data_IF_999948559202
#
_entry.id   IF_999948559202
#
_cell.length_a   1.000
_cell.length_b   1.000
_cell.length_c   1.000
_cell.angle_alpha   90.00
_cell.angle_beta   90.00
_cell.angle_gamma   90.00
#
_symmetry.space_group_name_H-M   'P 1'
#
loop_
_entity.id
_entity.type
_entity.pdbx_description
1 polymer ?
#
# COMPACT_ATOMS: atom_id res chain seq x y z
N UNK A 1 -32.26 -10.62 -1.07
CA UNK A 1 -32.24 -10.84 -2.67
C UNK A 1 -31.25 -11.52 -2.64
N UNK A 2 -31.19 -12.72 -3.83
CA UNK A 2 -30.73 -13.40 -4.04
C UNK A 2 -28.83 -13.30 -4.08
N UNK A 3 -28.34 -13.76 -3.09
CA UNK A 3 -26.29 -13.26 -3.23
C UNK A 3 -26.05 -14.21 -4.35
N UNK A 4 -25.97 -12.78 -5.16
CA UNK A 4 -24.93 -13.34 -6.67
C UNK A 4 -23.66 -13.94 -6.21
N UNK A 5 -23.43 -15.33 -6.65
CA UNK A 5 -22.65 -15.88 -6.41
C UNK A 5 -20.99 -15.11 -6.88
N UNK A 6 -19.89 -15.23 -5.41
CA UNK A 6 -18.99 -14.37 -5.75
C UNK A 6 -17.81 -15.15 -6.16
N UNK A 7 -17.37 -14.80 -7.83
CA UNK A 7 -16.00 -15.54 -8.24
C UNK A 7 -14.58 -14.97 -7.42
N UNK A 8 -13.89 -15.82 -7.51
CA UNK A 8 -12.60 -15.69 -7.24
C UNK A 8 -11.80 -16.29 -8.08
N UNK A 9 -10.72 -15.60 -8.54
CA UNK A 9 -9.38 -16.19 -9.22
C UNK A 9 -7.98 -15.35 -8.50
N UNK A 10 -7.21 -16.40 -8.14
CA UNK A 10 -5.89 -15.77 -7.16
C UNK A 10 -4.74 -16.45 -7.67
N UNK A 11 -3.66 -15.18 -7.90
CA UNK A 11 -2.55 -15.78 -9.08
C UNK A 11 -1.21 -14.97 -7.68
N UNK A 12 -0.48 -16.22 -7.34
CA UNK A 12 1.34 -15.61 -6.42
C UNK A 12 2.10 -16.09 -7.85
N UNK A 13 2.83 -14.74 -7.64
CA UNK A 13 4.35 -14.74 -8.46
C UNK A 13 5.28 -14.89 -7.42
N UNK A 14 6.11 -15.24 -8.09
CA UNK A 14 7.50 -15.85 -7.24
C UNK A 14 8.66 -15.40 -7.65
N UNK A 15 9.82 -14.92 -6.60
CA UNK A 15 10.55 -14.50 -7.31
C UNK A 15 11.42 -15.64 -8.03
N UNK A 16 11.85 -14.50 -9.09
CA UNK A 16 12.88 -15.48 -10.28
C UNK A 16 14.54 -15.95 -9.50
N UNK A 17 14.66 -16.91 -10.11
CA UNK A 17 15.61 -17.95 -10.23
C UNK A 17 16.51 -18.37 -11.37
N UNK A 18 17.88 -18.34 -11.21
CA UNK A 18 18.52 -18.55 -12.87
C UNK A 18 19.00 -20.23 -12.51
N UNK A 19 18.76 -21.43 -11.10
CA UNK A 19 18.47 -22.81 -11.11
C UNK A 19 17.49 -23.35 -10.84
N UNK A 20 16.06 -22.40 -11.36
CA UNK A 20 15.08 -23.02 -11.13
C UNK A 20 14.17 -23.51 -12.66
N UNK A 21 13.95 -24.62 -12.59
CA UNK A 21 13.39 -25.57 -13.82
C UNK A 21 12.35 -25.98 -13.90
N UNK A 22 11.16 -26.22 -14.22
CA UNK A 22 10.02 -26.76 -14.35
C UNK A 22 9.64 -28.42 -14.39
N UNK A 23 10.52 -29.15 -13.67
CA UNK A 23 10.31 -30.44 -13.48
C UNK A 23 9.44 -31.46 -13.14
N UNK A 24 9.08 -32.41 -14.04
CA UNK A 24 8.06 -33.78 -13.45
C UNK A 24 7.98 -33.68 -12.15
N UNK A 25 8.85 -33.68 -10.90
CA UNK A 25 8.76 -33.83 -9.90
C UNK A 25 7.47 -32.13 -9.02
N UNK A 26 8.19 -30.61 -9.54
CA UNK A 26 7.27 -30.44 -9.04
C UNK A 26 5.80 -29.88 -10.03
N UNK A 27 5.78 -30.73 -11.23
CA UNK A 27 4.44 -30.64 -11.52
C UNK A 27 3.46 -32.21 -10.43
N UNK A 28 4.27 -32.79 -10.51
CA UNK A 28 3.47 -33.59 -9.50
C UNK A 28 2.98 -32.81 -8.07
N UNK A 29 4.56 -32.45 -7.47
CA UNK A 29 4.22 -31.77 -6.45
C UNK A 29 2.64 -31.09 -6.20
N UNK A 30 2.64 -30.11 -7.44
CA UNK A 30 1.39 -28.65 -7.35
C UNK A 30 0.18 -29.69 -7.67
N UNK A 31 0.07 -30.68 -8.16
CA UNK A 31 -0.89 -31.87 -7.99
C UNK A 31 -1.47 -32.27 -7.05
N UNK A 32 -0.27 -32.50 -5.95
CA UNK A 32 -0.62 -33.25 -4.33
C UNK A 32 -1.12 -31.90 -3.84
N UNK A 33 -1.08 -30.62 -3.96
CA UNK A 33 -0.77 -29.57 -3.37
C UNK A 33 -2.54 -29.20 -3.55
N UNK A 34 -2.74 -29.59 -4.75
CA UNK A 34 -4.50 -29.41 -5.47
C UNK A 34 -4.91 -30.45 -4.53
N UNK A 35 -4.31 -31.61 -4.11
CA UNK A 35 -5.44 -32.36 -3.42
C UNK A 35 -5.71 -32.14 -2.22
N UNK A 36 -4.87 -31.76 -1.01
CA UNK A 36 -5.13 -31.28 0.14
C UNK A 36 -5.72 -30.15 0.08
N UNK A 37 -5.33 -28.90 -0.62
CA UNK A 37 -5.82 -27.82 -0.93
C UNK A 37 -7.09 -27.37 -1.54
N UNK A 38 -7.62 -28.21 -2.59
CA UNK A 38 -8.27 -28.32 -3.80
C UNK A 38 -9.57 -28.77 -3.26
N UNK A 39 -10.52 -27.83 -2.92
CA UNK A 39 -11.93 -28.11 -2.18
C UNK A 39 -12.68 -27.64 -3.47
N UNK A 40 -13.87 -28.52 -3.87
CA UNK A 40 -15.39 -28.18 -4.59
C UNK A 40 -15.55 -26.96 -4.55
N UNK A 41 -15.43 -26.28 -5.90
CA UNK A 41 -16.18 -25.08 -5.68
C UNK A 41 -17.38 -25.12 -6.73
N UNK A 42 -18.82 -24.42 -6.03
CA UNK A 42 -20.33 -24.50 -6.70
C UNK A 42 -19.93 -24.27 -8.49
N UNK A 43 -18.55 -24.19 -9.44
CA UNK A 43 -18.87 -23.45 -10.52
C UNK A 43 -18.20 -25.45 -11.26
N UNK A 44 -18.54 -25.86 -12.00
CA UNK A 44 -18.37 -26.89 -12.57
C UNK A 44 -17.12 -26.73 -14.02
N UNK A 45 -16.05 -27.36 -14.02
CA UNK A 45 -15.17 -27.27 -14.74
C UNK A 45 -14.20 -27.79 -14.82
N UNK A 46 -13.17 -28.83 -15.66
CA UNK A 46 -12.47 -29.11 -15.49
C UNK A 46 -11.14 -29.12 -14.79
N UNK A 47 -11.12 -27.34 -14.86
CA UNK A 47 -10.38 -26.70 -13.97
C UNK A 47 -10.59 -25.57 -12.61
N UNK A 48 -11.58 -25.60 -13.14
CA UNK A 48 -12.39 -25.11 -11.45
C UNK A 48 -12.01 -25.66 -9.97
N UNK A 49 -10.92 -24.37 -9.39
CA UNK A 49 -10.36 -24.71 -8.27
C UNK A 49 -9.23 -25.26 -7.90
N UNK A 50 -8.69 -25.47 -9.18
CA UNK A 50 -7.41 -26.72 -9.45
C UNK A 50 -5.77 -25.66 -9.65
N UNK A 51 -5.35 -26.05 -8.89
CA UNK A 51 -4.03 -24.89 -9.30
C UNK A 51 -2.83 -25.53 -10.42
N UNK A 52 -2.43 -24.12 -11.03
CA UNK A 52 -2.08 -24.83 -11.92
C UNK A 52 -0.85 -23.82 -11.80
N UNK A 53 0.45 -24.38 -12.34
CA UNK A 53 1.64 -23.53 -12.15
C UNK A 53 1.90 -23.15 -13.78
N UNK A 54 2.82 -22.13 -14.15
CA UNK A 54 3.26 -21.43 -15.06
C UNK A 54 4.71 -20.96 -15.06
N UNK A 55 5.36 -20.86 -16.12
CA UNK A 55 6.64 -20.03 -16.20
C UNK A 55 6.44 -19.06 -17.00
N UNK A 56 7.49 -18.15 -16.75
CA UNK A 56 7.90 -16.59 -17.36
C UNK A 56 9.78 -16.64 -17.10
N UNK A 57 9.73 -15.99 -18.42
CA UNK A 57 11.14 -15.91 -18.25
C UNK A 57 11.75 -14.31 -17.90
N UNK A 58 12.60 -14.31 -16.77
CA UNK A 58 13.40 -13.12 -16.61
C UNK A 58 14.42 -13.04 -16.91
N UNK A 59 15.08 -12.20 -17.90
CA UNK A 59 16.88 -12.60 -18.51
C UNK A 59 16.99 -14.13 -18.64
N UNK A 60 18.11 -14.34 -17.83
CA UNK A 60 18.86 -15.76 -17.12
C UNK A 60 18.18 -16.62 -16.40
N UNK A 61 17.17 -15.52 -15.66
CA UNK A 61 15.87 -15.95 -14.58
C UNK A 61 14.84 -16.81 -14.96
N UNK A 62 14.10 -17.51 -14.37
CA UNK A 62 12.98 -18.05 -14.19
C UNK A 62 12.17 -17.91 -13.27
N UNK A 63 10.77 -16.90 -12.86
CA UNK A 63 10.06 -16.75 -12.44
C UNK A 63 9.15 -18.00 -12.26
N UNK A 64 8.69 -18.42 -11.55
CA UNK A 64 6.91 -19.24 -11.04
C UNK A 64 6.01 -18.27 -11.04
N UNK A 65 4.87 -18.56 -11.27
CA UNK A 65 3.62 -18.29 -10.93
C UNK A 65 2.68 -19.22 -10.91
N UNK A 66 1.52 -19.28 -9.30
CA UNK A 66 1.01 -20.37 -9.21
C UNK A 66 -0.70 -19.83 -9.25
N UNK A 67 -1.47 -20.20 -10.07
CA UNK A 67 -2.53 -20.02 -10.59
C UNK A 67 -4.02 -20.66 -9.66
N UNK A 68 -4.95 -19.97 -8.89
CA UNK A 68 -6.04 -20.79 -8.53
C UNK A 68 -7.50 -20.26 -8.91
N UNK A 69 -8.50 -20.51 -9.96
CA UNK A 69 -9.27 -19.59 -11.02
C UNK A 69 -10.49 -20.18 -10.35
N UNK A 70 -11.85 -19.64 -10.55
CA UNK A 70 -13.08 -20.33 -10.71
C UNK A 70 -13.36 -20.55 -9.36
N UNK A 71 -13.20 -19.86 -8.58
CA UNK A 71 -13.51 -20.17 -6.73
C UNK A 71 -14.79 -19.49 -6.27
N UNK A 72 -16.02 -20.48 -6.17
CA UNK A 72 -16.99 -19.89 -5.83
C UNK A 72 -17.45 -20.43 -4.44
N UNK A 73 -17.84 -20.15 -3.50
CA UNK A 73 -17.72 -20.61 -2.44
C UNK A 73 -19.30 -19.95 -1.35
N UNK A 74 -19.85 -20.23 -0.84
CA UNK A 74 -20.87 -20.02 0.12
C UNK A 74 -20.60 -18.87 1.12
N UNK A 75 -20.95 -17.61 1.55
CA UNK A 75 -20.44 -16.67 2.27
C UNK A 75 -19.36 -17.19 3.87
N UNK A 76 -20.36 -17.55 4.34
CA UNK A 76 -19.88 -18.38 5.70
C UNK A 76 -18.49 -18.79 5.43
N UNK A 77 -18.09 -19.58 4.53
CA UNK A 77 -16.99 -20.44 4.28
C UNK A 77 -15.55 -19.82 3.54
N UNK A 78 -16.13 -18.79 2.65
CA UNK A 78 -15.04 -17.72 2.05
C UNK A 78 -14.14 -17.06 2.55
N UNK A 79 -14.00 -16.70 3.68
CA UNK A 79 -12.59 -16.20 4.79
C UNK A 79 -11.96 -17.82 4.84
N UNK A 80 -12.53 -18.91 5.63
CA UNK A 80 -11.50 -19.71 5.78
C UNK A 80 -10.93 -20.53 4.18
N UNK A 81 -11.86 -20.72 3.10
CA UNK A 81 -11.54 -20.75 2.27
C UNK A 81 -10.41 -20.28 1.38
N UNK A 82 -10.43 -18.96 1.56
CA UNK A 82 -9.40 -18.17 0.87
C UNK A 82 -8.06 -18.28 1.77
N UNK A 83 -8.04 -18.49 2.91
CA UNK A 83 -6.66 -18.68 3.95
C UNK A 83 -6.48 -19.69 3.02
N UNK A 84 -7.08 -21.23 3.23
CA UNK A 84 -6.86 -22.56 2.68
C UNK A 84 -5.69 -22.33 1.38
N UNK A 85 -5.75 -21.33 0.40
CA UNK A 85 -5.24 -20.56 -0.71
C UNK A 85 -3.96 -19.74 -0.64
N UNK A 86 -4.28 -18.89 0.68
CA UNK A 86 -2.96 -18.37 0.67
C UNK A 86 -1.60 -19.21 1.26
N UNK A 87 -2.46 -20.16 2.25
CA UNK A 87 -1.60 -21.20 2.76
C UNK A 87 -0.77 -22.45 2.02
N UNK A 88 -1.80 -22.39 0.87
CA UNK A 88 -1.13 -23.08 -0.53
C UNK A 88 -0.22 -22.58 -1.39
N UNK A 89 0.11 -21.55 -1.31
CA UNK A 89 1.00 -20.82 -1.71
C UNK A 89 2.33 -20.17 -1.21
N UNK A 90 2.17 -19.95 0.49
CA UNK A 90 3.39 -20.03 0.90
C UNK A 90 3.99 -21.31 1.45
N UNK A 91 3.18 -22.81 1.38
CA UNK A 91 3.50 -23.85 1.37
C UNK A 91 4.40 -24.28 0.43
N UNK A 92 3.78 -23.85 -0.97
CA UNK A 92 4.44 -24.01 -2.33
C UNK A 92 5.89 -23.22 -2.34
N UNK A 93 5.92 -22.17 -1.78
CA UNK A 93 7.35 -21.83 -1.78
C UNK A 93 8.02 -21.95 -0.58
N UNK A 94 7.40 -22.87 0.58
CA UNK A 94 8.54 -23.24 1.91
C UNK A 94 9.20 -24.32 1.43
N UNK A 95 8.72 -25.43 0.07
CA UNK A 95 8.84 -26.97 -0.17
C UNK A 95 9.66 -26.57 -1.50
N UNK A 96 10.05 -25.54 -2.41
CA UNK A 96 10.87 -25.44 -3.07
C UNK A 96 10.25 -26.17 -4.36
N UNK A 97 8.79 -25.89 -4.46
CA UNK A 97 8.26 -26.37 -5.58
C UNK A 97 8.32 -25.28 -6.53
N UNK A 98 8.20 -23.81 -6.16
CA UNK A 98 8.41 -23.18 -6.46
C UNK A 98 9.75 -22.05 -6.68
N UNK A 99 9.61 -20.91 -7.71
CA UNK A 99 11.34 -20.23 -7.95
C UNK A 99 11.61 -19.62 -6.86
N UNK A 100 11.44 -19.01 -6.09
CA UNK A 100 11.73 -18.52 -4.76
C UNK A 100 10.77 -18.22 -3.63
N UNK A 101 10.29 -17.11 -2.64
CA UNK A 101 9.74 -16.39 -2.24
C UNK A 101 8.37 -16.04 -2.71
N UNK A 102 7.23 -15.65 -2.28
CA UNK A 102 6.25 -14.86 -3.15
C UNK A 102 6.23 -13.10 -3.14
N UNK A 103 6.50 -12.96 -4.44
CA UNK A 103 6.64 -11.43 -5.01
C UNK A 103 5.90 -11.24 -4.51
N UNK A 104 4.32 -11.49 -5.57
CA UNK A 104 3.54 -10.44 -5.61
C UNK A 104 2.33 -11.82 -5.72
N UNK A 105 1.28 -11.28 -5.19
CA UNK A 105 0.06 -11.69 -5.08
C UNK A 105 -1.07 -10.50 -5.67
N UNK A 106 -1.90 -11.49 -6.51
CA UNK A 106 -3.24 -10.66 -7.63
C UNK A 106 -4.57 -11.56 -6.91
N UNK A 107 -6.01 -10.64 -7.18
CA UNK A 107 -6.76 -11.37 -6.98
C UNK A 107 -8.02 -10.68 -8.33
N UNK A 108 -8.62 -11.51 -8.43
CA UNK A 108 -9.48 -10.85 -9.63
C UNK A 108 -11.19 -11.23 -9.16
N UNK A 109 -11.77 -9.81 -9.28
CA UNK A 109 -13.45 -10.81 -8.84
C UNK A 109 -13.94 -9.38 -9.40
N UNK A 110 -15.40 -9.84 -9.23
CA UNK A 110 -16.56 -8.45 -9.04
C UNK A 110 -17.00 -7.71 -8.80
N UNK A 111 -17.23 -6.40 -8.11
CA UNK A 111 -17.81 -5.55 -7.51
C UNK A 111 -16.43 -4.90 -6.49
N UNK A 112 -15.28 -5.16 -6.47
CA UNK A 112 -14.35 -4.54 -5.60
C UNK A 112 -14.14 -3.27 -5.53
N UNK A 113 -14.01 -2.36 -6.62
CA UNK A 113 -13.92 -1.05 -6.96
C UNK A 113 -14.97 -0.04 -5.54
N UNK A 114 -16.22 -0.47 -5.82
CA UNK A 114 -17.27 0.49 -5.09
C UNK A 114 -17.51 -0.15 -3.38
N UNK A 115 -17.61 -1.63 -2.76
CA UNK A 115 -17.92 -1.79 -1.97
C UNK A 115 -16.80 -2.68 -1.79
N UNK A 116 -16.52 -2.57 -0.16
CA UNK A 116 -16.01 -3.17 0.73
C UNK A 116 -15.79 -4.70 1.26
N UNK A 117 -17.51 -5.30 0.92
CA UNK A 117 -17.92 -6.42 1.29
C UNK A 117 -17.46 -7.78 0.36
N UNK A 118 -16.96 -7.65 -1.22
CA UNK A 118 -16.32 -8.75 -2.12
C UNK A 118 -15.24 -9.22 -1.00
N UNK A 119 -14.20 -7.54 -0.90
CA UNK A 119 -12.70 -7.39 -0.63
C UNK A 119 -12.60 -7.90 1.15
N UNK A 120 -13.80 -7.92 1.74
CA UNK A 120 -13.63 -8.11 3.24
C UNK A 120 -12.69 -9.87 3.39
N UNK A 121 -13.41 -10.52 2.78
CA UNK A 121 -12.82 -12.01 3.05
C UNK A 121 -11.81 -12.19 2.62
N UNK A 122 -11.04 -11.57 1.41
CA UNK A 122 -10.05 -11.32 1.18
C UNK A 122 -8.70 -10.74 2.31
N UNK A 123 -9.39 -9.65 2.73
CA UNK A 123 -8.06 -9.13 3.75
C UNK A 123 -8.35 -9.68 4.76
N UNK A 124 -9.02 -10.23 5.34
CA UNK A 124 -9.35 -10.98 6.66
C UNK A 124 -8.61 -12.21 6.74
N UNK A 125 -8.95 -12.82 5.17
CA UNK A 125 -7.90 -14.31 5.03
C UNK A 125 -6.30 -13.92 4.81
N UNK A 126 -6.03 -12.96 4.27
CA UNK A 126 -4.31 -12.75 4.11
C UNK A 126 -4.20 -11.92 5.59
N UNK A 127 -5.11 -11.24 6.43
CA UNK A 127 -4.39 -10.43 7.96
C UNK A 127 -3.93 -12.00 8.71
N UNK A 128 -5.16 -13.13 8.49
CA UNK A 128 -4.89 -14.14 9.42
C UNK A 128 -3.48 -14.80 8.74
N UNK A 129 -2.81 -15.28 7.63
CA UNK A 129 -1.55 -15.84 6.84
C UNK A 129 -0.52 -15.23 7.21
N UNK A 130 -0.87 -13.94 6.89
CA UNK A 130 0.69 -13.06 6.52
C UNK A 130 0.94 -12.06 7.78
N UNK A 131 -0.28 -12.26 9.01
CA UNK A 131 -0.01 -11.43 10.02
C UNK A 131 0.15 -9.93 9.71
N UNK A 132 -0.56 -9.65 8.62
CA UNK A 132 0.12 -7.88 8.66
C UNK A 132 -1.47 -7.49 7.76
N UNK A 133 -1.48 -5.95 8.12
CA UNK A 133 -2.04 -5.28 7.33
C UNK A 133 -2.57 -5.30 5.96
N UNK A 134 -3.62 -5.67 5.35
CA UNK A 134 -4.00 -6.44 4.21
C UNK A 134 -4.30 -4.95 3.08
N UNK A 135 -3.93 -4.37 2.08
CA UNK A 135 -4.10 -3.41 1.06
C UNK A 135 -4.33 -3.53 -0.46
N UNK A 136 -5.05 -3.27 -0.99
CA UNK A 136 -5.27 -3.59 -2.36
C UNK A 136 -5.04 -2.47 -3.39
N UNK A 137 -4.25 -2.61 -4.53
CA UNK A 137 -4.15 -1.84 -5.36
C UNK A 137 -4.48 -2.36 -7.08
N UNK A 138 -5.25 -1.50 -7.14
CA UNK A 138 -6.36 -1.98 -8.91
C UNK A 138 -5.04 -2.05 -10.12
N UNK A 139 -4.81 -2.73 -10.44
CA UNK A 139 -4.25 -3.19 -11.58
C UNK A 139 -4.53 -2.45 -12.70
N UNK A 140 -5.78 -3.41 -13.29
CA UNK A 140 -6.91 -2.65 -14.44
C UNK A 140 -8.34 -2.89 -14.24
N UNK A 141 -9.08 -2.07 -15.34
CA UNK A 141 -10.49 -2.36 -14.60
C UNK A 141 -11.20 -2.89 -16.18
N UNK A 142 -11.30 -3.56 -16.31
CA UNK A 142 -11.80 -4.55 -16.70
C UNK A 142 -13.55 -3.91 -16.61
N UNK A 143 -14.52 -3.62 -17.58
CA UNK A 143 -16.18 -3.23 -16.67
C UNK A 143 -16.80 -4.50 -16.24
N UNK A 144 -16.19 -5.43 -16.39
CA UNK A 144 -16.87 -6.73 -15.72
C UNK A 144 -16.14 -7.25 -14.15
N UNK A 145 -14.87 -6.70 -14.20
CA UNK A 145 -14.03 -7.61 -13.34
C UNK A 145 -12.75 -6.71 -12.99
N UNK A 146 -12.49 -6.25 -11.73
CA UNK A 146 -11.62 -5.34 -10.99
C UNK A 146 -10.49 -6.65 -10.27
N UNK A 147 -9.72 -6.28 -11.16
CA UNK A 147 -7.96 -7.25 -11.05
C UNK A 147 -7.26 -6.50 -9.97
N UNK A 148 -6.79 -6.47 -8.95
CA UNK A 148 -6.06 -6.03 -7.99
C UNK A 148 -4.70 -6.65 -7.74
N UNK A 149 -3.82 -6.03 -7.58
CA UNK A 149 -2.47 -6.52 -6.51
C UNK A 149 -3.37 -6.79 -4.95
N UNK A 150 -2.99 -7.72 -3.80
CA UNK A 150 -3.04 -8.16 -2.49
C UNK A 150 -1.40 -7.52 -2.41
N UNK A 151 -1.26 -6.49 -1.82
CA UNK A 151 0.03 -6.20 -0.83
C UNK A 151 -0.05 -5.80 0.42
N UNK A 152 0.99 -4.63 1.00
CA UNK A 152 1.01 -4.43 2.11
C UNK A 152 1.37 -3.17 1.89
N UNK A 153 0.81 -2.06 3.13
CA UNK A 153 0.85 -0.50 3.36
C UNK A 153 1.61 -0.20 4.13
N UNK A 154 2.56 0.76 4.36
CA UNK A 154 2.86 1.46 5.44
C UNK A 154 2.25 2.36 5.69
N UNK A 155 1.30 3.30 6.61
CA UNK A 155 0.95 3.94 7.04
C UNK A 155 1.79 5.09 7.22
N UNK A 156 1.24 6.22 6.99
CA UNK A 156 2.24 7.26 7.11
C UNK A 156 1.14 8.11 8.20
N UNK A 157 0.24 8.39 7.78
CA UNK A 157 -0.78 9.42 8.71
C UNK A 157 -1.94 9.41 8.07
N UNK A 158 -2.97 9.99 8.71
CA UNK A 158 -4.37 10.35 7.97
C UNK A 158 -3.93 11.80 6.84
N UNK A 159 -4.81 11.93 5.64
CA UNK A 159 -5.03 12.32 4.68
C UNK A 159 -5.03 13.88 5.48
N UNK A 160 -5.74 14.09 6.29
CA UNK A 160 -6.22 15.60 7.15
C UNK A 160 -4.62 16.15 7.18
N UNK A 161 -4.17 14.95 8.63
CA UNK A 161 -3.11 15.22 9.44
C UNK A 161 -1.68 15.72 7.64
N UNK A 162 -1.82 15.14 6.82
CA UNK A 162 -0.83 15.32 5.35
C UNK A 162 -0.78 16.47 4.91
N UNK A 163 -2.36 16.88 5.03
CA UNK A 163 -2.91 18.15 4.49
C UNK A 163 -2.28 19.28 5.58
N UNK A 164 -2.16 19.17 6.47
CA UNK A 164 -2.32 20.13 7.50
C UNK A 164 -0.65 20.31 7.86
N UNK A 165 0.17 19.26 7.51
CA UNK A 165 1.14 18.99 7.89
C UNK A 165 1.76 18.55 9.60
N UNK A 166 0.13 18.34 9.97
CA UNK A 166 0.67 18.27 11.53
C UNK A 166 0.28 17.05 12.26
N UNK A 167 1.06 15.86 11.17
CA UNK A 167 1.02 14.79 11.44
C UNK A 167 2.82 14.55 11.99
N UNK A 168 3.56 13.51 12.45
CA UNK A 168 4.66 13.08 12.08
C UNK A 168 5.49 13.07 11.22
N UNK A 169 4.95 13.13 9.84
CA UNK A 169 5.65 13.26 8.24
C UNK A 169 5.94 14.75 8.41
N UNK A 170 6.57 15.74 8.87
CA UNK A 170 6.61 16.74 9.12
C UNK A 170 7.75 17.53 7.71
N UNK A 171 7.34 18.24 6.61
CA UNK A 171 8.71 18.44 5.56
C UNK A 171 9.86 19.17 5.60
N UNK A 172 9.96 20.25 7.16
CA UNK A 172 10.29 20.79 7.88
C UNK A 172 12.08 19.92 8.02
N UNK A 173 11.91 18.08 8.26
CA UNK A 173 12.69 17.31 8.47
C UNK A 173 13.13 16.56 6.87
N UNK A 174 12.77 17.08 5.77
CA UNK A 174 13.53 16.48 4.46
C UNK A 174 14.62 16.83 4.65
N UNK A 175 15.01 18.19 4.59
CA UNK A 175 16.89 18.51 4.34
C UNK A 175 17.92 17.54 5.10
N UNK A 176 17.08 16.95 6.07
CA UNK A 176 17.55 16.78 7.40
C UNK A 176 18.10 15.04 6.87
N UNK A 177 17.05 14.43 6.32
CA UNK A 177 16.84 12.95 6.06
C UNK A 177 17.53 12.97 4.11
N UNK A 178 17.59 13.97 3.53
CA UNK A 178 18.44 13.91 2.42
C UNK A 178 19.63 13.83 2.61
N UNK A 179 20.10 14.80 3.77
CA UNK A 179 21.59 14.89 4.18
C UNK A 179 21.86 13.60 4.49
N UNK A 180 21.32 12.79 5.47
CA UNK A 180 21.91 11.59 5.51
C UNK A 180 21.57 10.42 4.86
N UNK A 181 20.93 10.50 3.79
CA UNK A 181 20.87 9.63 2.77
C UNK A 181 21.79 9.96 1.38
N UNK A 182 22.43 11.02 1.72
CA UNK A 182 23.28 11.35 0.59
C UNK A 182 24.65 10.99 1.12
N UNK A 183 24.72 11.54 2.37
CA UNK A 183 26.39 10.21 2.85
C UNK A 183 25.88 9.17 2.84
N UNK A 184 25.29 8.42 3.05
CA UNK A 184 25.17 6.51 3.00
C UNK A 184 25.11 6.40 1.49
N UNK A 185 24.45 7.15 0.76
CA UNK A 185 24.45 6.63 -0.78
C UNK A 185 26.07 7.38 -1.51
N UNK A 186 26.77 8.07 -0.81
CA UNK A 186 28.53 8.47 -1.29
C UNK A 186 29.42 7.89 -0.49
N UNK A 187 29.16 6.56 0.03
CA UNK A 187 30.32 6.00 0.96
C UNK A 187 29.50 4.37 1.02
N UNK A 188 28.48 3.77 -0.23
CA UNK A 188 28.18 2.26 0.48
C UNK A 188 29.03 0.58 0.95
N UNK A 189 30.33 0.95 0.22
CA UNK A 189 31.32 0.51 1.11
C UNK A 189 31.58 0.21 2.70
N UNK A 190 31.45 1.87 2.72
CA UNK A 190 31.37 1.84 4.34
C UNK A 190 30.82 1.43 5.80
N UNK A 191 29.01 1.34 5.05
CA UNK A 191 28.04 1.48 5.55
C UNK A 191 27.49 -0.17 5.42
N UNK A 192 28.00 -1.10 4.48
CA UNK A 192 27.61 -2.54 4.12
C UNK A 192 27.40 -3.13 5.39
N UNK A 193 26.04 -3.95 5.65
CA UNK A 193 25.58 -4.66 6.69
C UNK A 193 24.83 -3.90 7.42
N UNK A 194 24.73 -2.64 7.43
CA UNK A 194 24.02 -1.56 8.35
C UNK A 194 22.95 -1.50 7.64
N UNK A 195 21.41 -1.31 8.49
CA UNK A 195 20.23 -0.85 7.50
C UNK A 195 19.78 0.75 8.19
N UNK A 196 19.49 1.54 7.50
CA UNK A 196 19.18 2.68 8.23
C UNK A 196 17.15 3.48 8.22
N UNK A 197 17.33 3.88 8.73
CA UNK A 197 15.85 4.17 9.21
C UNK A 197 15.26 5.28 10.15
N UNK A 198 14.23 5.68 9.97
CA UNK A 198 13.40 6.87 11.21
C UNK A 198 12.84 6.53 11.96
N UNK A 199 12.48 7.07 12.91
CA UNK A 199 11.33 6.77 13.85
C UNK A 199 10.56 7.74 14.27
N UNK A 200 9.88 8.16 13.10
CA UNK A 200 8.65 9.48 13.35
C UNK A 200 7.54 9.57 14.66
N UNK A 201 7.76 10.31 15.08
CA UNK A 201 6.55 10.38 16.35
C UNK A 201 6.09 12.13 16.69
N UNK A 202 5.45 12.11 17.35
CA UNK A 202 4.73 13.34 17.83
C UNK A 202 5.31 13.68 19.46
N UNK A 203 5.97 14.60 20.10
CA UNK A 203 6.59 14.78 20.83
C UNK A 203 5.42 14.71 22.35
N UNK A 204 5.27 14.95 23.47
CA UNK A 204 4.06 15.24 24.58
C UNK A 204 3.46 16.65 24.36
N UNK A 205 4.29 17.56 23.66
CA UNK A 205 3.82 18.98 23.15
C UNK A 205 2.87 18.86 22.01
N UNK A 206 3.03 17.38 21.14
CA UNK A 206 2.55 17.83 19.54
C UNK A 206 3.43 17.97 18.66
N UNK A 207 4.12 18.26 18.68
CA UNK A 207 5.07 18.86 17.87
C UNK A 207 5.75 17.32 16.89
N UNK A 208 5.75 17.23 15.56
CA UNK A 208 6.28 16.15 15.00
C UNK A 208 7.73 16.29 15.59
N UNK A 209 8.90 15.01 15.37
CA UNK A 209 9.79 14.86 15.65
C UNK A 209 10.44 13.73 15.27
N UNK A 210 11.50 13.33 14.92
CA UNK A 210 11.97 12.17 14.26
C UNK A 210 13.90 11.70 14.98
N UNK A 211 13.56 10.72 15.27
CA UNK A 211 15.07 10.03 15.47
C UNK A 211 15.75 8.82 14.35
N UNK A 212 16.65 9.14 14.50
CA UNK A 212 17.78 8.57 13.66
C UNK A 212 18.11 7.24 13.38
N UNK A 213 17.95 6.42 13.09
CA UNK A 213 18.65 4.69 13.91
C UNK A 213 18.97 4.10 12.33
N UNK A 214 19.54 2.78 13.35
CA UNK A 214 19.94 2.03 12.36
C UNK A 214 20.38 0.66 13.20
N UNK A 215 20.44 -0.36 12.21
CA UNK A 215 20.04 -1.84 12.61
C UNK A 215 21.35 -2.42 11.85
N UNK A 216 21.25 -3.68 12.44
CA UNK A 216 22.92 -4.46 12.15
C UNK A 216 23.34 -5.27 13.15
N UNK A 217 24.16 -6.27 13.27
CA UNK A 217 24.72 -7.11 13.81
C UNK A 217 25.48 -6.58 15.42
N UNK A 218 26.12 -5.41 15.45
CA UNK A 218 26.53 -4.91 16.39
C UNK A 218 26.34 -3.45 16.30
N UNK A 219 26.76 -2.44 17.21
CA UNK A 219 26.61 -1.37 17.49
C UNK A 219 27.86 -0.74 16.54
N UNK A 220 28.25 -0.06 15.75
CA UNK A 220 29.31 0.44 14.62
C UNK A 220 29.46 2.08 15.16
N UNK A 221 30.63 2.03 16.40
CA UNK A 221 30.87 3.54 17.32
C UNK A 221 31.45 3.88 16.17
N UNK A 222 32.38 3.79 15.07
CA UNK A 222 33.03 4.80 14.52
C UNK A 222 32.02 5.39 13.41
N UNK A 223 31.34 4.44 12.76
CA UNK A 223 30.16 5.38 12.07
C UNK A 223 29.47 6.17 12.56
N UNK A 224 28.70 5.71 13.67
CA UNK A 224 27.95 6.76 14.23
C UNK A 224 28.84 8.07 14.94
N UNK A 225 30.28 8.16 14.85
CA UNK A 225 30.49 9.30 14.77
C UNK A 225 30.74 9.83 13.67
N UNK A 226 31.00 9.33 12.91
CA UNK A 226 31.48 10.01 11.33
C UNK A 226 30.06 10.45 10.93
N UNK A 227 28.88 10.00 10.99
CA UNK A 227 27.33 10.16 10.93
C UNK A 227 27.24 11.88 11.60
N UNK A 228 27.24 12.04 12.91
CA UNK A 228 27.19 12.79 13.39
C UNK A 228 28.15 14.30 13.21
N UNK A 229 29.36 13.83 12.75
CA UNK A 229 30.86 14.47 12.30
C UNK A 229 29.95 15.58 10.83
N UNK A 230 29.15 14.28 10.30
CA UNK A 230 29.15 15.24 8.58
C UNK A 230 27.72 15.58 8.13
N UNK A 231 27.07 15.17 9.20
CA UNK A 231 25.71 15.02 9.03
C UNK A 231 24.94 16.65 10.11
N UNK A 232 24.94 16.36 11.46
CA UNK A 232 24.79 16.75 12.22
C UNK A 232 23.87 15.91 13.18
N UNK A 233 23.60 14.63 12.66
CA UNK A 233 22.72 14.15 13.10
C UNK A 233 22.99 12.49 14.44
N UNK A 234 22.33 12.59 15.37
CA UNK A 234 22.69 11.76 16.00
C UNK A 234 21.73 10.06 15.87
N UNK A 235 22.90 8.82 15.48
CA UNK A 235 22.47 7.37 15.13
C UNK A 235 22.01 7.15 16.56
N UNK A 236 21.01 6.39 16.57
CA UNK A 236 20.52 5.57 17.29
C UNK A 236 20.71 3.84 17.05
N UNK A 237 21.13 3.27 17.85
CA UNK A 237 21.30 1.66 17.08
C UNK A 237 20.55 1.03 17.97
N UNK A 238 19.57 0.14 17.14
CA UNK A 238 18.28 -0.80 17.19
C UNK A 238 18.81 -2.32 17.03
N UNK A 239 18.64 -3.37 17.93
CA UNK A 239 18.45 -4.70 17.33
C UNK A 239 17.44 -4.99 16.37
N UNK A 240 17.99 -5.83 15.41
CA UNK A 240 17.26 -5.91 14.32
C UNK A 240 16.11 -7.39 15.09
N UNK A 241 16.00 -7.35 16.26
CA UNK A 241 14.86 -8.65 16.80
C UNK A 241 14.23 -7.07 17.23
N UNK A 242 14.22 -5.83 18.13
CA UNK A 242 13.48 -5.39 17.74
C UNK A 242 12.78 -4.55 16.99
N UNK A 243 13.87 -4.15 15.95
CA UNK A 243 12.68 -3.85 14.49
C UNK A 243 12.19 -4.41 14.02
N UNK A 244 11.92 -6.09 14.06
CA UNK A 244 11.24 -7.20 13.91
C UNK A 244 9.94 -6.80 14.58
N UNK A 245 10.12 -6.60 15.59
CA UNK A 245 8.98 -7.05 16.74
C UNK A 245 8.38 -5.60 16.54
N UNK A 246 8.71 -4.27 16.64
CA UNK A 246 8.32 -2.91 16.21
C UNK A 246 8.65 -2.29 14.63
N UNK A 247 8.64 -3.23 14.17
CA UNK A 247 8.66 -3.05 12.44
C UNK A 247 7.28 -1.35 12.34
N UNK A 248 6.48 -1.49 12.73
CA UNK A 248 5.31 -0.60 12.53
C UNK A 248 5.43 0.87 13.27
N UNK A 249 6.83 0.90 13.80
CA UNK A 249 7.60 2.60 14.19
C UNK A 249 8.40 2.82 13.85
N UNK A 250 9.27 2.11 12.57
CA UNK A 250 10.30 2.89 11.91
C UNK A 250 9.61 2.25 10.15
N UNK A 251 10.36 3.52 9.34
CA UNK A 251 10.31 3.90 7.66
C UNK A 251 11.76 3.99 7.34
N UNK A 252 11.91 3.18 6.43
CA UNK A 252 12.52 3.67 5.28
C UNK A 252 13.40 5.35 5.60
N UNK A 253 14.42 6.03 4.91
CA UNK A 253 14.20 7.23 5.09
C UNK A 253 13.47 7.80 3.57
N UNK A 254 13.74 6.93 2.24
CA UNK A 254 12.41 7.09 1.38
C UNK A 254 11.32 7.41 1.54
N UNK A 255 10.76 6.20 2.38
CA UNK A 255 9.10 5.96 2.93
C UNK A 255 8.70 7.18 3.59
N UNK A 256 10.19 8.01 4.51
CA UNK A 256 9.73 9.06 5.21
C UNK A 256 9.80 10.79 4.28
N UNK A 257 10.00 10.75 2.94
CA UNK A 257 10.96 11.73 1.88
C UNK A 257 8.98 11.55 1.54
N UNK A 258 8.70 9.91 1.04
CA UNK A 258 7.82 10.12 0.15
C UNK A 258 6.44 10.72 1.30
N UNK A 259 6.38 10.30 2.59
CA UNK A 259 5.37 10.63 3.56
C UNK A 259 5.48 12.07 4.06
N UNK A 260 5.95 12.68 3.87
CA UNK A 260 6.64 14.01 4.35
C UNK A 260 6.07 15.46 2.90
N UNK A 261 6.26 14.40 1.51
CA UNK A 261 5.85 15.44 0.14
C UNK A 261 4.51 16.05 0.79
N UNK A 262 4.11 17.36 0.98
CA UNK A 262 2.94 17.74 0.63
C UNK A 262 1.90 17.67 -0.54
N UNK A 263 3.02 17.95 -1.51
CA UNK A 263 2.11 17.94 -2.85
C UNK A 263 2.84 17.03 -4.28
N UNK A 264 3.01 15.94 -3.42
CA UNK A 264 3.60 14.52 -4.95
C UNK A 264 2.69 13.98 -5.37
N UNK A 265 2.72 12.86 -5.59
CA UNK A 265 1.89 11.98 -6.01
C UNK A 265 1.34 11.08 -5.22
N UNK A 266 0.37 11.42 -4.47
CA UNK A 266 -0.14 10.83 -2.92
C UNK A 266 -0.80 9.61 -3.45
N UNK A 267 -0.17 8.51 -2.63
CA UNK A 267 -1.14 7.50 -2.43
C UNK A 267 -2.25 7.28 -1.28
N UNK A 268 -3.21 7.48 -1.16
CA UNK A 268 -4.54 6.90 -0.09
C UNK A 268 -4.76 5.98 -0.10
N UNK A 269 -4.96 5.71 1.36
CA UNK A 269 -6.07 3.97 1.54
C UNK A 269 -7.52 4.51 2.35
N UNK A 270 -8.41 4.26 1.40
CA UNK A 270 -9.51 4.21 1.78
C UNK A 270 -10.61 2.65 2.15
N UNK A 271 -10.60 2.27 3.34
CA UNK A 271 -11.08 0.77 3.23
C UNK A 271 -10.57 -0.04 2.55
N UNK A 272 -8.89 -0.38 2.62
CA UNK A 272 -8.13 -1.41 2.07
C UNK A 272 -7.65 -0.97 0.96
N UNK A 273 -8.36 0.06 -0.10
CA UNK A 273 -8.26 -0.04 -1.33
C UNK A 273 -7.43 1.17 -1.53
N UNK A 274 -6.29 1.26 -2.57
CA UNK A 274 -5.05 2.00 -2.63
C UNK A 274 -5.66 2.45 -4.11
N UNK A 275 -5.54 3.93 -3.60
CA UNK A 275 -5.64 5.13 -4.76
C UNK A 275 -5.17 6.17 -5.28
N UNK A 276 -4.17 6.54 -6.40
CA UNK A 276 -3.83 7.65 -6.20
C UNK A 276 -4.29 9.21 -6.38
N UNK A 277 -4.35 9.96 -5.56
CA UNK A 277 -4.49 11.03 -6.44
C UNK A 277 -3.39 12.26 -6.52
N UNK A 278 -4.10 12.54 -7.52
CA UNK A 278 -3.13 13.38 -9.28
C UNK A 278 -2.83 14.42 -7.94
N UNK A 279 -1.51 15.02 -8.07
CA UNK A 279 -1.24 16.50 -7.38
C UNK A 279 -1.83 17.73 -7.90
N UNK A 280 -2.45 17.65 -8.84
CA UNK A 280 -2.67 19.12 -9.02
C UNK A 280 -4.23 19.39 -9.01
N UNK A 281 -4.64 18.35 -8.06
CA UNK A 281 -6.43 18.29 -7.71
C UNK A 281 -6.12 18.69 -6.01
N UNK A 282 -4.91 18.27 -5.51
CA UNK A 282 -5.12 17.92 -4.09
C UNK A 282 -5.16 18.97 -3.12
N UNK A 283 -4.74 20.20 -4.23
CA UNK A 283 -4.90 21.68 -3.43
C UNK A 283 -6.74 22.08 -3.19
N UNK A 284 -7.47 21.36 -3.97
CA UNK A 284 -8.69 21.45 -3.84
C UNK A 284 -9.53 20.67 -2.52
N UNK A 285 -9.36 19.89 -2.20
CA UNK A 285 -9.69 19.64 -0.95
C UNK A 285 -9.69 20.52 0.01
N UNK A 286 -8.60 21.66 -0.21
CA UNK A 286 -9.15 22.48 0.69
C UNK A 286 -10.09 23.64 0.83
N UNK A 287 -11.05 23.69 -0.21
CA UNK A 287 -12.10 24.33 -0.64
C UNK A 287 -13.04 24.20 0.70
N UNK A 288 -12.76 22.45 1.02
CA UNK A 288 -14.20 21.96 1.95
C UNK A 288 -13.44 22.42 3.28
N UNK A 289 -12.28 22.76 3.45
CA UNK A 289 -12.03 23.35 4.49
C UNK A 289 -12.00 24.66 5.39
N UNK A 290 -12.49 25.00 6.79
CA UNK A 290 -12.29 26.20 7.18
C UNK A 290 -11.00 26.92 7.02
N UNK A 291 -11.00 27.93 7.26
CA UNK A 291 -10.21 28.96 7.47
C UNK A 291 -8.82 28.88 7.97
N UNK A 292 -8.72 28.18 9.51
CA UNK A 292 -8.24 27.14 10.10
C UNK A 292 -7.59 25.77 9.84
N UNK A 293 -7.74 25.32 8.43
CA UNK A 293 -7.53 24.16 8.14
C UNK A 293 -8.58 23.22 8.67
N UNK A 294 -9.54 23.22 9.22
CA UNK A 294 -10.48 21.99 9.91
C UNK A 294 -11.77 21.79 8.39
N UNK A 295 -11.66 20.40 8.37
CA UNK A 295 -12.66 19.74 7.42
C UNK A 295 -13.78 20.47 7.90
N UNK A 296 -14.75 20.89 7.02
CA UNK A 296 -16.35 21.26 6.82
C UNK A 296 -17.34 20.30 6.83
N UNK A 297 -17.56 18.74 6.97
CA UNK A 297 -18.07 17.80 7.03
C UNK A 297 -19.78 17.89 6.46
N UNK A 298 -20.55 18.47 7.55
CA UNK A 298 -21.65 18.99 7.67
C UNK A 298 -21.85 19.87 6.88
N UNK A 299 -21.52 20.47 5.94
CA UNK A 299 -21.56 21.60 5.03
C UNK A 299 -21.31 21.09 3.44
N UNK A 300 -22.70 21.03 2.66
CA UNK A 300 -22.58 20.90 1.22
C UNK A 300 -22.42 22.57 0.39
N UNK A 301 -22.01 22.34 -0.42
CA UNK A 301 -21.27 24.20 -1.07
C UNK A 301 -21.56 23.49 -2.83
N UNK A 302 -22.10 24.46 -3.30
CA UNK A 302 -22.85 24.43 -4.62
C UNK A 302 -21.30 25.08 -5.65
N UNK A 303 -21.48 25.06 -6.82
CA UNK A 303 -20.53 25.36 -7.77
C UNK A 303 -19.97 26.62 -7.35
N UNK A 304 -20.77 27.93 -7.00
CA UNK A 304 -20.17 29.26 -7.50
C UNK A 304 -19.85 29.40 -6.11
N UNK A 305 -19.95 29.22 -5.44
CA UNK A 305 -19.39 29.15 -4.10
C UNK A 305 -17.90 28.26 -3.89
N UNK A 306 -17.83 27.17 -4.54
CA UNK A 306 -16.44 26.57 -4.33
C UNK A 306 -15.53 27.23 -5.58
N UNK A 307 -16.30 28.02 -6.49
CA UNK A 307 -15.07 28.60 -7.01
C UNK A 307 -15.06 29.97 -7.01
N UNK A 308 -15.22 30.52 -5.79
CA UNK A 308 -15.33 31.71 -5.47
C UNK A 308 -14.36 31.52 -4.19
N UNK A 309 -14.23 30.79 -3.37
CA UNK A 309 -13.03 29.59 -2.57
C UNK A 309 -12.48 29.29 -3.37
N UNK A 310 -11.84 28.86 -4.54
CA UNK A 310 -11.12 28.29 -5.53
C UNK A 310 -10.10 29.81 -5.58
N UNK A 311 -10.74 30.81 -6.30
CA UNK A 311 -10.19 31.93 -6.64
C UNK A 311 -9.38 32.94 -5.48
N UNK A 312 -9.78 32.43 -4.07
CA UNK A 312 -9.51 32.79 -2.63
C UNK A 312 -8.48 32.17 -2.06
N UNK A 313 -8.41 30.86 -2.33
CA UNK A 313 -7.22 29.68 -1.94
C UNK A 313 -5.93 30.03 -1.87
N UNK A 314 -4.83 30.46 -1.48
CA UNK A 314 -3.90 30.38 -1.07
C UNK A 314 -2.91 29.21 -1.55
N UNK A 315 -3.75 27.76 -1.74
CA UNK A 315 -3.39 26.47 -1.80
C UNK A 315 -3.31 26.16 -3.31
N UNK A 316 -4.18 26.77 -3.96
CA UNK A 316 -4.70 26.57 -5.45
C UNK A 316 -3.39 27.02 -6.51
N UNK A 317 -2.99 26.76 -7.21
CA UNK A 317 -2.04 26.98 -8.01
C UNK A 317 -2.35 28.80 -8.71
N UNK A 318 -1.98 29.85 -8.79
CA UNK A 318 -2.28 30.96 -9.20
C UNK A 318 -2.75 31.17 -10.74
N UNK A 319 -2.55 29.99 -11.71
CA UNK A 319 -3.07 30.08 -13.39
C UNK A 319 -4.36 29.08 -12.82
N UNK A 320 -4.24 28.63 -12.05
CA UNK A 320 -5.95 27.51 -12.30
C UNK A 320 -6.89 28.34 -10.86
N UNK A 321 -6.42 29.46 -10.50
CA UNK A 321 -7.69 29.98 -9.23
C UNK A 321 -8.62 30.10 -10.31
N UNK A 322 -8.72 31.30 -11.72
CA UNK A 322 -9.63 31.57 -11.98
C UNK A 322 -10.61 30.54 -13.12
N UNK A 323 -9.54 29.52 -13.46
CA UNK A 323 -10.27 28.34 -14.47
C UNK A 323 -11.35 27.36 -13.89
N UNK A 324 -12.35 27.18 -14.18
CA UNK A 324 -13.80 26.84 -14.03
C UNK A 324 -13.75 25.28 -14.44
N UNK A 325 -12.94 25.34 -15.37
CA UNK A 325 -12.79 23.32 -15.86
C UNK A 325 -11.83 22.72 -14.98
N UNK A 326 -10.88 23.96 -14.24
CA UNK A 326 -10.20 23.17 -13.23
C UNK A 326 -10.83 22.71 -12.07
N UNK A 327 -11.71 23.32 -11.49
CA UNK A 327 -12.94 22.93 -10.80
C UNK A 327 -13.56 21.89 -11.11
N UNK A 328 -14.25 21.56 -12.28
CA UNK A 328 -14.86 20.62 -12.71
C UNK A 328 -14.18 19.44 -13.02
N UNK A 329 -13.08 19.76 -12.97
CA UNK A 329 -12.34 18.09 -13.52
C UNK A 329 -11.95 17.85 -11.91
N UNK A 330 -11.61 18.91 -11.04
CA UNK A 330 -11.15 18.44 -9.63
C UNK A 330 -12.27 17.86 -9.24
N UNK A 331 -13.07 18.39 -9.03
CA UNK A 331 -14.78 17.58 -8.29
C UNK A 331 -14.45 16.27 -9.18
N UNK A 332 -14.86 16.12 -10.35
CA UNK A 332 -14.60 14.84 -10.82
C UNK A 332 -13.98 14.02 -10.05
N UNK A 333 -12.60 14.18 -10.07
CA UNK A 333 -11.64 13.29 -9.37
C UNK A 333 -12.01 13.00 -8.58
N UNK A 334 -12.03 13.80 -7.47
CA UNK A 334 -12.52 13.53 -5.93
C UNK A 334 -13.47 12.93 -5.41
N UNK A 335 -15.00 12.71 -6.51
CA UNK A 335 -16.00 12.26 -6.68
C UNK A 335 -15.55 10.48 -7.01
N UNK A 336 -14.80 10.46 -8.12
CA UNK A 336 -14.24 8.93 -8.22
C UNK A 336 -13.80 7.81 -7.18
N UNK A 337 -13.47 8.55 -6.31
CA UNK A 337 -12.05 8.37 -5.25
C UNK A 337 -12.58 9.00 -3.64
N UNK A 338 -14.16 8.89 -3.90
CA UNK A 338 -14.69 8.59 -2.54
C UNK A 338 -14.34 9.79 -1.38
N UNK A 339 -13.99 11.00 -2.01
CA UNK A 339 -13.30 12.19 -1.07
C UNK A 339 -14.39 13.40 -0.64
N UNK A 340 -15.18 13.44 -1.77
CA UNK A 340 -16.72 14.06 -1.76
C UNK A 340 -17.56 13.38 -2.41
N UNK A 341 -19.08 14.25 -2.03
CA UNK A 341 -20.33 13.23 -2.35
C UNK A 341 -21.04 14.20 -2.96
N UNK A 342 -21.98 14.16 -3.66
CA UNK A 342 -23.19 14.50 -4.56
C UNK A 342 -24.30 14.75 -3.85
N UNK A 343 -24.50 15.78 -3.17
CA UNK A 343 -26.18 15.72 -2.64
C UNK A 343 -26.96 16.83 -3.03
N UNK A 344 -28.17 16.53 -3.97
CA UNK A 344 -29.09 17.90 -4.14
C UNK A 344 -28.48 18.85 -5.20
N UNK A 345 -27.16 18.30 -6.62
CA UNK A 345 -26.48 19.37 -6.88
C UNK A 345 -25.65 20.14 -5.90
N UNK A 346 -25.38 19.83 -4.56
CA UNK A 346 -23.97 20.79 -4.02
C UNK A 346 -23.02 18.99 -3.68
N UNK A 347 -21.60 20.09 -3.13
CA UNK A 347 -20.85 18.92 -2.88
C UNK A 347 -20.64 18.83 -1.26
N UNK A 348 -19.80 17.88 -0.64
CA UNK A 348 -19.54 17.78 0.54
C UNK A 348 -18.33 16.96 1.12
N UNK A 349 -17.99 16.87 1.78
CA UNK A 349 -16.51 16.04 1.61
C UNK A 349 -17.55 14.80 2.54
N UNK A 350 -17.12 13.45 1.97
CA UNK A 350 -17.33 12.30 2.54
C UNK A 350 -17.33 12.02 3.40
N UNK A 351 -18.38 10.92 4.50
CA UNK A 351 -18.52 11.13 5.65
C UNK A 351 -17.23 10.27 6.41
N UNK A 352 -16.68 9.63 5.58
CA UNK A 352 -15.16 9.11 5.56
C UNK A 352 -13.86 9.38 5.29
N UNK A 353 -13.98 10.85 5.39
CA UNK A 353 -12.89 11.64 5.13
C UNK A 353 -11.45 11.75 5.91
N UNK A 354 -12.21 11.86 7.03
CA UNK A 354 -11.31 11.67 8.13
C UNK A 354 -10.55 10.53 8.41
N UNK A 355 -11.05 9.34 8.28
CA UNK A 355 -10.37 8.08 7.74
C UNK A 355 -9.74 7.35 7.03
N UNK A 356 -9.41 9.13 5.97
CA UNK A 356 -8.58 8.55 4.66
C UNK A 356 -6.65 8.45 5.46
N UNK A 357 -6.12 7.71 4.71
CA UNK A 357 -5.13 7.13 5.05
C UNK A 357 -3.93 7.88 3.95
N UNK A 358 -2.65 8.66 4.20
CA UNK A 358 -1.59 8.40 3.74
C UNK A 358 -0.68 7.02 3.55
N UNK A 359 -0.51 6.12 2.73
CA UNK A 359 0.11 5.38 2.74
C UNK A 359 1.55 5.37 1.49
N UNK A 360 2.17 4.21 1.76
CA UNK A 360 2.89 3.52 0.76
C UNK A 360 2.86 2.36 0.82
N UNK A 361 2.34 1.49 -1.16
CA UNK A 361 2.03 0.32 -1.22
C UNK A 361 3.44 0.10 -1.56
N UNK A 362 2.94 -1.53 -0.72
CA UNK A 362 4.23 -2.84 -1.35
C UNK A 362 3.97 -3.94 -1.89
N UNK A 363 4.32 -4.32 -2.90
CA UNK A 363 4.45 -6.41 -2.86
C UNK A 363 4.90 -7.31 -1.97
N UNK A 364 4.14 -7.99 -1.63
CA UNK A 364 4.64 -9.08 -0.25
C UNK A 364 6.57 -8.98 -0.28
N UNK A 365 6.95 -9.41 -1.49
CA UNK A 365 8.44 -9.44 -1.08
C UNK A 365 9.09 -8.23 -1.11
N UNK A 366 8.78 -7.19 -1.68
CA UNK A 366 8.95 -5.80 -1.43
C UNK A 366 8.90 -5.48 0.24
N UNK A 367 7.91 -5.53 0.62
CA UNK A 367 7.64 -5.54 1.91
C UNK A 367 8.61 -5.50 3.14
N UNK A 368 8.63 -7.40 2.65
CA UNK A 368 9.72 -7.16 3.79
C UNK A 368 11.29 -6.86 3.48
N UNK A 369 11.86 -6.72 2.54
CA UNK A 369 12.73 -5.92 2.13
C UNK A 369 12.89 -4.01 2.47
N UNK A 370 11.80 -3.65 3.00
CA UNK A 370 11.33 -2.39 2.81
C UNK A 370 12.75 -1.93 4.44
N UNK A 371 13.06 -2.68 5.57
CA UNK A 371 13.93 -2.12 6.33
C UNK A 371 15.28 -2.97 6.44
N UNK A 372 15.53 -3.50 5.00
CA UNK A 372 16.60 -4.49 5.05
C UNK A 372 17.74 -3.87 4.02
#
# INVERSE_FOLDING_TARGET
MPIKPQVYDFVAYYEPRADFSLSARIRKAIKELGRRYGRPTWMAGAHAGRPAIYTDMHGISIGARIEISRLIWKPESRRARIAEVFEMFTEAARQGITSGPISRMTVRFRGGKHSIGPRLPVREAFEAVFGSTCCFQVLTTDHRYLHMHIGRAVVHQTLLQHLREGGPYHSTYLPRIERVQNELDGQPDRYEGYHYFVKPFLSPEGWPEVDFCYSGHEPARPMEATLLQRTGEQLRFIPESEVEIHSDQFVSLTDYELGARRFGALWIMQQGLIRQLDREYLPLLYLFMDDSGHPMPDRAFNWQELFERQRKSQYVPQASRASGTFLDMGIEHMLERDLIMQEGGNWCLHPGFSDVLHVTYYELGQYDKRLA
#
